data_IF_633977052329
#
_entry.id   IF_633977052329
#
_cell.length_a   1.000
_cell.length_b   1.000
_cell.length_c   1.000
_cell.angle_alpha   90.00
_cell.angle_beta   90.00
_cell.angle_gamma   90.00
#
_symmetry.space_group_name_H-M   'P 1'
#
loop_
_entity.id
_entity.type
_entity.pdbx_description
1 polymer ?
#
# COMPACT_ATOMS: atom_id res chain seq x y z
N UNK A 1 3.86 -28.42 -0.40
CA UNK A 1 2.73 -29.29 0.65
C UNK A 1 2.44 -30.33 0.51
N UNK A 2 2.36 -31.00 1.28
CA UNK A 2 2.20 -32.62 1.46
C UNK A 2 0.30 -33.26 1.50
N UNK A 3 0.27 -34.16 0.80
CA UNK A 3 -1.32 -34.15 1.26
C UNK A 3 -1.89 -34.24 2.70
N UNK A 4 -1.17 -34.95 3.06
CA UNK A 4 -1.58 -35.60 4.26
C UNK A 4 -1.30 -33.81 5.75
N UNK A 5 -0.38 -32.83 5.34
CA UNK A 5 -1.34 -31.52 5.90
C UNK A 5 -2.45 -31.40 5.32
N UNK A 6 -2.52 -31.12 3.80
CA UNK A 6 -3.77 -30.94 3.53
C UNK A 6 -4.94 -31.15 4.20
N UNK A 7 -5.05 -32.87 4.19
CA UNK A 7 -6.23 -33.35 5.11
C UNK A 7 -5.83 -33.22 6.29
N UNK A 8 -4.68 -33.12 7.30
CA UNK A 8 -5.26 -32.25 8.82
C UNK A 8 -5.68 -30.94 9.02
N UNK A 9 -5.26 -30.01 8.07
CA UNK A 9 -5.56 -28.58 7.91
C UNK A 9 -7.45 -28.97 7.67
N UNK A 10 -7.30 -29.10 6.78
CA UNK A 10 -9.33 -29.28 6.34
C UNK A 10 -10.31 -30.20 7.67
N UNK A 11 -9.19 -31.05 8.16
CA UNK A 11 -9.92 -31.26 9.34
C UNK A 11 -9.80 -30.63 10.68
N UNK A 12 -8.81 -29.62 10.60
CA UNK A 12 -9.03 -28.93 11.61
C UNK A 12 -10.28 -27.24 11.02
N UNK A 13 -9.93 -27.53 10.30
CA UNK A 13 -11.35 -25.91 9.52
C UNK A 13 -12.96 -26.85 9.63
N UNK A 14 -12.90 -28.19 9.59
CA UNK A 14 -14.19 -28.73 9.59
C UNK A 14 -14.62 -28.68 11.01
N UNK A 15 -13.46 -29.45 12.06
CA UNK A 15 -14.13 -29.13 13.51
C UNK A 15 -13.98 -27.86 14.08
N UNK A 16 -13.82 -26.52 13.31
CA UNK A 16 -14.00 -25.06 13.89
C UNK A 16 -12.50 -25.18 14.71
N UNK A 17 -11.11 -25.39 14.73
CA UNK A 17 -10.23 -25.03 15.63
C UNK A 17 -9.48 -24.58 14.61
N UNK A 18 -9.54 -24.42 13.39
CA UNK A 18 -9.04 -23.45 12.34
C UNK A 18 -10.37 -22.56 11.82
N UNK A 19 -10.20 -21.60 11.84
CA UNK A 19 -11.56 -20.64 11.33
C UNK A 19 -11.34 -20.29 9.44
N UNK A 20 -10.06 -20.42 9.12
CA UNK A 20 -9.82 -19.94 7.88
C UNK A 20 -8.39 -20.79 7.03
N UNK A 21 -8.33 -20.08 5.59
CA UNK A 21 -6.93 -20.81 5.18
C UNK A 21 -6.77 -19.24 3.93
N UNK A 22 -5.49 -18.93 3.42
CA UNK A 22 -5.15 -18.60 2.93
C UNK A 22 -4.34 -19.41 1.67
N UNK A 23 -5.34 -19.56 0.26
CA UNK A 23 -4.57 -20.82 -0.20
C UNK A 23 -4.47 -20.48 -2.08
N UNK A 24 -3.85 -20.92 -2.37
CA UNK A 24 -4.09 -20.48 -4.17
C UNK A 24 -4.77 -21.40 -5.13
N UNK A 25 -4.44 -21.06 -6.02
CA UNK A 25 -5.96 -22.12 -6.91
C UNK A 25 -6.06 -23.43 -6.73
N UNK A 26 -4.62 -24.11 -6.67
CA UNK A 26 -4.49 -25.69 -6.94
C UNK A 26 -5.17 -26.45 -5.52
N UNK A 27 -4.78 -25.73 -4.33
CA UNK A 27 -5.38 -26.04 -3.02
C UNK A 27 -6.70 -25.80 -3.03
N UNK A 28 -7.87 -24.77 -3.28
CA UNK A 28 -9.14 -24.88 -3.11
C UNK A 28 -9.99 -25.43 -4.01
N UNK A 29 -9.64 -25.64 -5.26
CA UNK A 29 -10.36 -26.71 -6.45
C UNK A 29 -10.44 -28.14 -6.05
N UNK A 30 -9.54 -28.51 -4.85
CA UNK A 30 -9.70 -30.23 -4.49
C UNK A 30 -10.64 -30.01 -3.12
N UNK A 31 -10.55 -28.79 -2.53
CA UNK A 31 -11.78 -29.37 -0.79
C UNK A 31 -12.83 -29.34 -1.43
N UNK A 32 -13.78 -30.29 -1.06
CA UNK A 32 -15.35 -29.95 -0.47
C UNK A 32 -15.85 -29.67 0.47
N UNK A 33 -16.25 -28.75 0.82
CA UNK A 33 -16.65 -27.88 2.41
C UNK A 33 -17.85 -27.65 1.98
N UNK A 34 -18.60 -28.33 2.82
CA UNK A 34 -20.58 -27.63 2.73
C UNK A 34 -20.24 -26.48 3.17
N UNK A 35 -19.94 -26.01 4.23
CA UNK A 35 -20.40 -24.73 4.84
C UNK A 35 -19.40 -23.34 5.02
N UNK A 36 -18.69 -23.48 4.00
CA UNK A 36 -17.61 -22.43 3.72
C UNK A 36 -18.75 -21.06 4.00
N UNK A 37 -18.96 -20.42 5.06
CA UNK A 37 -19.53 -18.77 5.12
C UNK A 37 -19.36 -17.69 4.48
N UNK A 38 -17.88 -17.68 4.46
CA UNK A 38 -16.93 -16.40 3.79
C UNK A 38 -15.77 -16.80 3.19
N UNK A 39 -15.88 -16.08 1.57
CA UNK A 39 -14.80 -16.29 0.47
C UNK A 39 -14.05 -15.02 0.43
N UNK A 40 -13.09 -14.77 0.60
CA UNK A 40 -12.34 -13.55 0.11
C UNK A 40 -11.48 -14.27 -0.83
N UNK A 41 -11.56 -13.19 -2.08
CA UNK A 41 -10.52 -13.33 -3.39
C UNK A 41 -9.67 -12.04 -3.38
N UNK A 42 -8.84 -12.11 -3.06
CA UNK A 42 -7.20 -11.65 -2.89
C UNK A 42 -7.19 -10.94 -4.39
N UNK A 43 -6.99 -10.08 -5.26
CA UNK A 43 -6.61 -9.72 -6.29
C UNK A 43 -7.87 -9.84 -7.41
N UNK A 44 -7.96 -9.08 -8.55
CA UNK A 44 -8.64 -9.30 -9.29
C UNK A 44 -8.16 -10.27 -10.82
N UNK A 45 -7.03 -10.54 -10.26
CA UNK A 45 -6.51 -11.49 -10.96
C UNK A 45 -6.44 -12.44 -11.78
N UNK A 46 -7.79 -13.06 -11.57
CA UNK A 46 -8.38 -14.43 -11.82
C UNK A 46 -9.29 -13.99 -12.97
N UNK A 47 -9.46 -15.49 -14.02
CA UNK A 47 -10.44 -15.05 -15.07
C UNK A 47 -11.93 -15.35 -14.07
N UNK A 48 -12.78 -14.55 -14.81
CA UNK A 48 -14.48 -14.67 -14.19
C UNK A 48 -14.91 -16.22 -13.77
N UNK A 49 -14.35 -17.21 -14.60
CA UNK A 49 -15.07 -18.52 -14.90
C UNK A 49 -14.26 -18.98 -13.67
N UNK A 50 -13.05 -18.88 -13.44
CA UNK A 50 -11.96 -19.18 -12.11
C UNK A 50 -12.97 -18.45 -10.86
N UNK A 51 -13.41 -17.20 -10.83
CA UNK A 51 -13.70 -16.77 -9.64
C UNK A 51 -14.87 -17.18 -9.21
N UNK A 52 -16.15 -17.60 -10.03
CA UNK A 52 -17.70 -18.10 -10.17
C UNK A 52 -17.20 -19.42 -9.60
N UNK A 53 -16.27 -20.14 -9.86
CA UNK A 53 -16.32 -21.35 -9.54
C UNK A 53 -15.87 -21.58 -7.94
N UNK A 54 -14.87 -20.92 -7.55
CA UNK A 54 -14.36 -20.35 -6.22
C UNK A 54 -15.30 -19.79 -5.47
N UNK A 55 -16.09 -18.79 -6.15
CA UNK A 55 -17.39 -18.47 -5.03
C UNK A 55 -18.85 -19.83 -5.30
N UNK A 56 -18.88 -20.29 -6.38
CA UNK A 56 -19.73 -21.36 -6.09
C UNK A 56 -19.25 -22.76 -5.07
N UNK A 57 -18.45 -22.80 -4.23
CA UNK A 57 -17.89 -23.22 -3.39
C UNK A 57 -18.32 -23.01 -2.39
N UNK A 58 -18.74 -21.48 -1.99
CA UNK A 58 -19.42 -21.50 -0.20
C UNK A 58 -20.87 -22.31 -0.31
N UNK A 59 -20.84 -22.19 0.76
CA UNK A 59 -22.36 -23.22 1.12
C UNK A 59 -23.13 -23.87 0.50
N UNK A 60 -23.26 -24.95 0.25
CA UNK A 60 -24.48 -25.90 -0.77
C UNK A 60 -25.63 -25.94 0.15
N UNK A 61 -25.63 -25.71 1.24
CA UNK A 61 -26.74 -25.56 1.87
C UNK A 61 -27.98 -24.28 1.64
N UNK A 62 -28.98 -24.13 1.25
CA UNK A 62 -30.07 -23.54 0.90
C UNK A 62 -30.33 -22.81 1.69
N UNK A 63 -30.55 -23.18 2.89
CA UNK A 63 -31.39 -22.05 3.94
C UNK A 63 -29.77 -21.89 4.76
N UNK A 64 -28.57 -21.50 4.09
CA UNK A 64 -27.45 -20.95 4.85
C UNK A 64 -26.93 -19.63 4.01
N UNK A 65 -27.04 -18.60 4.49
CA UNK A 65 -26.04 -16.94 3.75
C UNK A 65 -24.36 -17.34 3.56
N UNK A 66 -24.48 -16.97 2.69
CA UNK A 66 -22.69 -16.99 2.32
C UNK A 66 -22.79 -15.35 1.61
N UNK A 67 -21.50 -14.70 2.09
CA UNK A 67 -20.91 -13.70 1.76
C UNK A 67 -19.25 -14.05 0.81
N UNK A 68 -18.85 -13.40 -0.36
CA UNK A 68 -18.39 -13.29 -0.92
C UNK A 68 -17.66 -11.58 -1.47
N UNK A 69 -16.36 -11.89 -1.37
CA UNK A 69 -16.01 -10.00 -1.32
C UNK A 69 -14.27 -10.42 -1.95
N UNK A 70 -14.53 -9.87 -3.21
CA UNK A 70 -13.26 -9.52 -4.54
C UNK A 70 -12.49 -7.95 -4.23
N UNK A 71 -11.72 -8.06 -3.98
CA UNK A 71 -10.70 -7.36 -3.47
C UNK A 71 -9.51 -6.66 -4.83
N UNK A 72 -10.46 -5.62 -5.11
CA UNK A 72 -9.71 -5.42 -6.80
C UNK A 72 -8.60 -4.51 -6.34
N UNK A 73 -7.48 -3.83 -6.90
CA UNK A 73 -6.50 -3.12 -7.42
C UNK A 73 -7.17 -2.10 -7.61
N UNK A 74 -6.74 -0.39 -6.46
CA UNK A 74 -7.32 0.97 -7.39
C UNK A 74 -7.89 0.80 -9.07
N UNK A 75 -6.43 0.38 -9.05
CA UNK A 75 -6.11 1.10 -10.67
C UNK A 75 -7.25 -0.11 -11.44
N UNK A 76 -8.27 -0.33 -11.05
CA UNK A 76 -9.42 -1.17 -12.02
C UNK A 76 -10.42 -0.16 -11.67
N UNK A 77 -10.40 0.52 -10.59
CA UNK A 77 -11.93 1.07 -10.82
C UNK A 77 -11.81 2.41 -11.63
N UNK A 78 -12.56 2.59 -12.46
CA UNK A 78 -12.55 3.59 -13.24
C UNK A 78 -12.51 5.29 -12.74
N UNK A 79 -13.05 5.42 -11.39
CA UNK A 79 -13.03 6.39 -11.24
C UNK A 79 -11.23 7.17 -10.89
N UNK A 80 -10.84 5.89 -10.02
CA UNK A 80 -9.42 6.17 -9.99
C UNK A 80 -8.57 6.52 -11.61
N UNK A 81 -9.04 5.74 -12.42
CA UNK A 81 -8.63 5.99 -13.60
C UNK A 81 -8.92 7.05 -14.07
N UNK A 82 -10.05 7.19 -14.00
CA UNK A 82 -10.19 9.02 -14.68
C UNK A 82 -9.46 9.80 -13.76
N UNK A 83 -9.29 10.03 -12.40
CA UNK A 83 -8.83 10.97 -11.40
C UNK A 83 -7.02 10.92 -11.73
N UNK A 84 -6.61 9.70 -12.18
CA UNK A 84 -5.50 9.41 -12.56
C UNK A 84 -5.16 10.14 -13.97
N UNK A 85 -6.26 9.74 -14.92
CA UNK A 85 -5.87 10.83 -16.23
C UNK A 85 -6.09 12.40 -15.97
N UNK A 86 -7.12 12.75 -15.28
CA UNK A 86 -6.85 13.99 -14.63
C UNK A 86 -6.04 14.80 -14.40
N UNK A 87 -5.36 14.01 -13.39
CA UNK A 87 -3.86 14.33 -12.43
C UNK A 87 -2.81 14.53 -13.70
N UNK A 88 -2.34 13.66 -14.39
CA UNK A 88 -1.35 13.64 -15.21
C UNK A 88 -1.51 15.19 -16.60
N UNK A 89 -3.26 15.24 -17.20
CA UNK A 89 -3.56 16.07 -18.13
C UNK A 89 -2.72 17.47 -17.00
N UNK A 90 -3.55 17.67 -15.62
CA UNK A 90 -3.30 18.72 -15.26
C UNK A 90 -1.38 19.55 -14.43
N UNK A 91 -0.91 17.68 -14.94
CA UNK A 91 0.79 18.32 -14.91
C UNK A 91 1.59 18.62 -15.90
N UNK A 92 0.59 17.93 -17.43
CA UNK A 92 0.71 18.42 -18.80
C UNK A 92 0.63 19.66 -18.67
N UNK A 93 -0.20 20.49 -18.60
CA UNK A 93 -0.47 21.37 -18.75
C UNK A 93 -0.08 22.51 -17.91
N UNK A 94 0.94 22.23 -16.81
CA UNK A 94 1.46 22.69 -15.81
C UNK A 94 2.69 22.68 -16.34
N UNK A 95 3.30 21.69 -16.57
CA UNK A 95 4.63 21.92 -17.39
C UNK A 95 4.56 22.75 -18.78
N UNK A 96 4.13 22.93 -19.85
CA UNK A 96 3.22 23.46 -20.78
C UNK A 96 3.43 25.17 -20.37
N UNK A 97 2.76 25.73 -19.38
CA UNK A 97 3.17 26.95 -18.93
C UNK A 97 4.01 27.46 -18.68
N UNK A 98 4.89 26.02 -17.59
CA UNK A 98 6.25 26.70 -17.21
C UNK A 98 7.18 26.62 -18.16
N UNK A 99 7.40 26.01 -19.28
CA UNK A 99 8.14 25.71 -20.67
C UNK A 99 7.40 27.06 -21.59
N UNK A 100 6.65 27.77 -21.61
CA UNK A 100 5.97 28.89 -22.30
C UNK A 100 6.63 30.31 -21.56
N UNK A 101 6.45 29.75 -20.48
CA UNK A 101 7.28 31.16 -19.44
C UNK A 101 8.27 31.40 -19.54
N UNK A 102 9.39 30.36 -19.21
CA UNK A 102 10.98 30.24 -19.78
C UNK A 102 10.88 30.87 -21.28
N UNK A 103 10.18 30.77 -22.41
CA UNK A 103 10.74 31.70 -23.10
C UNK A 103 10.75 32.85 -23.76
N UNK A 104 9.70 33.58 -22.92
CA UNK A 104 9.17 34.67 -22.71
C UNK A 104 9.86 35.71 -21.75
N UNK A 105 9.99 35.13 -21.10
CA UNK A 105 11.33 35.77 -19.69
C UNK A 105 12.18 36.28 -21.03
N UNK A 106 12.73 37.78 -20.68
CA UNK A 106 13.75 38.24 -21.43
C UNK A 106 15.18 37.71 -20.92
N UNK A 107 16.29 36.96 -21.29
CA UNK A 107 17.28 36.65 -20.79
C UNK A 107 17.50 37.93 -19.79
N UNK A 108 17.83 36.91 -18.32
CA UNK A 108 18.03 37.46 -17.43
C UNK A 108 19.80 38.19 -17.72
N UNK A 109 19.30 39.29 -17.67
CA UNK A 109 20.40 40.63 -17.58
C UNK A 109 21.50 39.61 -16.87
N UNK A 110 22.54 39.14 -17.72
CA UNK A 110 23.93 38.93 -16.81
C UNK A 110 24.67 39.96 -15.49
N UNK A 111 24.21 39.93 -14.24
CA UNK A 111 24.58 41.21 -13.47
C UNK A 111 25.74 41.05 -13.28
N UNK A 112 26.53 41.72 -14.37
CA UNK A 112 28.53 41.91 -13.99
C UNK A 112 28.42 41.94 -13.39
N UNK A 113 28.70 40.85 -12.29
CA UNK A 113 29.64 40.32 -10.82
C UNK A 113 31.14 41.57 -11.34
N UNK A 114 30.85 42.51 -10.58
CA UNK A 114 31.63 43.36 -9.85
C UNK A 114 33.09 42.51 -9.64
N UNK A 115 33.96 42.22 -10.38
CA UNK A 115 35.24 41.73 -9.55
C UNK A 115 35.74 42.54 -9.18
N UNK A 116 35.77 42.61 -7.47
CA UNK A 116 36.90 42.70 -6.60
C UNK A 116 37.88 42.83 -6.69
N UNK A 117 39.16 43.30 -7.24
CA UNK A 117 40.73 42.40 -7.61
C UNK A 117 41.14 42.50 -5.82
N UNK A 118 41.27 41.81 -5.29
CA UNK A 118 42.12 41.34 -4.26
C UNK A 118 43.56 40.35 -4.61
N UNK A 119 44.40 41.67 -4.62
CA UNK A 119 45.78 40.48 -4.69
C UNK A 119 46.25 39.23 -3.66
N UNK A 120 47.36 38.12 -4.48
CA UNK A 120 48.55 37.33 -3.82
C UNK A 120 47.71 36.41 -2.91
N UNK A 121 48.18 35.19 -3.13
CA UNK A 121 49.61 34.70 -3.59
C UNK A 121 49.22 33.13 -3.50
N UNK A 122 49.90 32.66 -4.39
CA UNK A 122 50.67 31.22 -4.50
C UNK A 122 49.67 29.99 -4.40
N UNK A 123 49.96 29.08 -4.76
CA UNK A 123 50.93 28.02 -5.55
C UNK A 123 50.27 26.55 -5.53
N UNK A 124 49.65 25.90 -6.73
CA UNK A 124 50.02 24.52 -6.78
C UNK A 124 48.88 23.59 -7.05
N UNK A 125 48.80 22.96 -7.94
CA UNK A 125 48.96 21.43 -8.12
C UNK A 125 47.20 21.28 -8.72
N UNK A 126 47.48 20.79 -10.45
CA UNK A 126 46.46 20.44 -10.99
C UNK A 126 46.24 19.43 -10.70
N UNK A 127 44.66 19.21 -11.20
CA UNK A 127 44.09 17.75 -11.58
C UNK A 127 43.02 18.50 -12.41
N UNK A 128 43.24 17.83 -13.81
CA UNK A 128 42.07 18.32 -15.22
C UNK A 128 40.97 17.36 -14.79
N UNK A 129 39.68 17.48 -14.61
CA UNK A 129 38.84 17.58 -16.24
C UNK A 129 38.07 16.88 -15.72
N UNK A 130 36.54 17.31 -16.74
CA UNK A 130 35.47 17.51 -16.08
C UNK A 130 34.57 16.28 -16.40
N UNK A 131 33.15 16.32 -16.01
CA UNK A 131 31.62 16.26 -16.27
C UNK A 131 30.45 16.03 -15.05
N UNK A 132 30.07 17.36 -15.34
CA UNK A 132 28.51 17.52 -15.01
C UNK A 132 27.88 17.09 -15.16
N UNK A 133 27.10 16.18 -14.67
CA UNK A 133 26.14 15.07 -15.16
C UNK A 133 24.84 15.70 -14.03
N UNK A 134 24.42 16.47 -14.45
CA UNK A 134 22.61 17.17 -14.22
C UNK A 134 21.74 15.52 -14.68
N UNK A 135 21.76 14.90 -14.27
CA UNK A 135 21.21 13.79 -14.39
C UNK A 135 19.49 13.82 -13.58
N UNK A 136 19.05 14.99 -14.20
CA UNK A 136 17.61 14.38 -14.16
C UNK A 136 17.10 13.66 -14.87
N UNK A 137 16.97 12.66 -14.15
CA UNK A 137 16.76 10.96 -14.49
C UNK A 137 14.99 11.50 -14.82
N UNK A 138 14.15 12.08 -15.94
CA UNK A 138 13.52 11.84 -16.40
C UNK A 138 13.15 10.21 -16.69
N UNK A 139 12.15 9.67 -15.62
CA UNK A 139 11.67 8.77 -15.64
C UNK A 139 10.39 8.51 -16.66
N UNK A 140 11.37 8.30 -18.18
CA UNK A 140 10.04 8.72 -19.76
C UNK A 140 9.32 7.49 -19.45
N UNK A 141 8.64 7.85 -18.98
CA UNK A 141 7.23 6.89 -18.93
C UNK A 141 6.52 7.23 -20.84
N UNK A 142 7.59 5.90 -21.58
CA UNK A 142 7.08 5.79 -22.75
C UNK A 142 6.06 4.86 -22.77
N UNK A 143 4.86 5.86 -22.66
CA UNK A 143 3.27 5.37 -22.40
C UNK A 143 2.90 5.34 -23.84
N UNK A 144 3.24 3.94 -24.21
CA UNK A 144 2.04 2.90 -25.71
C UNK A 144 0.81 4.04 -25.41
N UNK A 145 0.22 4.90 -26.45
CA UNK A 145 -0.99 5.57 -26.34
C UNK A 145 -2.40 4.65 -26.46
N UNK A 146 -2.38 3.66 -25.87
CA UNK A 146 -3.68 3.10 -25.77
C UNK A 146 -4.60 3.63 -25.48
N UNK A 147 -5.17 4.64 -26.42
CA UNK A 147 -6.16 5.39 -25.85
C UNK A 147 -7.50 4.53 -25.93
N UNK A 148 -7.99 3.58 -25.05
CA UNK A 148 -9.13 2.79 -25.04
C UNK A 148 -10.23 4.03 -24.46
N UNK A 149 -10.80 4.66 -25.09
CA UNK A 149 -11.73 5.31 -24.83
C UNK A 149 -12.61 4.37 -25.61
N UNK A 150 -13.87 4.22 -25.00
CA UNK A 150 -15.03 3.49 -25.72
C UNK A 150 -15.43 4.50 -26.85
N UNK A 151 -16.09 3.81 -27.91
CA UNK A 151 -16.31 4.75 -29.00
C UNK A 151 -17.86 5.67 -28.32
N UNK A 152 -17.44 6.74 -28.64
CA UNK A 152 -18.51 7.94 -28.24
C UNK A 152 -18.95 7.92 -29.80
N UNK A 153 -20.73 7.39 -30.09
CA UNK A 153 -20.74 7.48 -31.38
C UNK A 153 -21.85 8.75 -31.52
N UNK A 154 -20.93 9.99 -31.71
CA UNK A 154 -21.74 11.47 -32.29
C UNK A 154 -22.40 11.07 -33.52
N UNK A 155 -23.52 11.69 -33.71
CA UNK A 155 -24.13 12.27 -34.78
C UNK A 155 -23.41 12.94 -35.70
N UNK A 156 -23.95 12.89 -36.82
CA UNK A 156 -23.61 13.89 -37.86
C UNK A 156 -23.92 15.51 -37.55
N UNK A 157 -24.64 15.67 -36.29
CA UNK A 157 -24.58 17.04 -36.06
C UNK A 157 -24.40 17.29 -34.53
N UNK A 158 -23.30 16.63 -34.09
CA UNK A 158 -22.61 16.78 -32.85
C UNK A 158 -23.45 17.55 -31.52
N UNK A 159 -25.03 16.43 -31.21
CA UNK A 159 -25.56 17.08 -30.42
C UNK A 159 -25.78 15.66 -29.86
N UNK A 160 -25.60 15.44 -28.38
CA UNK A 160 -26.54 14.22 -27.84
C UNK A 160 -27.80 13.94 -28.00
N UNK A 161 -28.18 12.72 -28.80
CA UNK A 161 -29.11 12.53 -28.97
C UNK A 161 -30.09 11.27 -27.87
N UNK A 162 -30.56 11.91 -27.30
CA UNK A 162 -31.37 11.91 -25.85
C UNK A 162 -32.78 11.23 -26.60
N UNK A 163 -32.85 10.16 -27.08
CA UNK A 163 -33.98 9.00 -27.19
C UNK A 163 -34.09 7.94 -26.20
N UNK A 164 -34.84 7.49 -25.99
CA UNK A 164 -35.39 6.56 -24.89
C UNK A 164 -34.88 5.46 -25.59
N UNK A 165 -33.79 5.03 -25.67
CA UNK A 165 -33.27 3.65 -26.14
C UNK A 165 -33.88 2.62 -24.97
N UNK A 166 -34.66 1.76 -25.94
CA UNK A 166 -35.32 0.72 -24.77
C UNK A 166 -33.82 0.10 -24.45
N UNK A 167 -34.59 -0.38 -22.68
CA UNK A 167 -33.29 -1.36 -21.89
C UNK A 167 -33.12 -2.31 -22.46
N UNK A 168 -33.59 -2.86 -23.39
CA UNK A 168 -33.77 -4.61 -23.70
C UNK A 168 -32.31 -3.98 -24.97
N UNK A 169 -32.40 -3.29 -25.58
CA UNK A 169 -31.72 -2.77 -26.71
C UNK A 169 -29.89 -2.26 -25.98
N UNK A 170 -29.70 -2.09 -25.08
CA UNK A 170 -28.72 -1.76 -24.53
C UNK A 170 -28.18 -3.28 -24.23
N UNK A 171 -28.75 -4.18 -23.81
CA UNK A 171 -28.62 -5.14 -22.80
C UNK A 171 -28.16 -5.95 -24.16
N UNK A 172 -28.65 -6.15 -25.44
CA UNK A 172 -28.18 -6.86 -26.17
C UNK A 172 -26.94 -6.08 -26.73
N UNK A 173 -26.29 -5.27 -26.94
CA UNK A 173 -25.50 -4.62 -27.54
C UNK A 173 -24.21 -5.01 -26.53
N UNK A 174 -24.41 -5.33 -25.14
CA UNK A 174 -23.61 -5.43 -23.81
C UNK A 174 -23.40 -6.87 -24.08
N UNK A 175 -24.38 -7.43 -23.94
CA UNK A 175 -24.35 -9.10 -23.72
C UNK A 175 -23.28 -9.32 -25.36
N UNK A 176 -23.28 -8.92 -26.58
CA UNK A 176 -22.79 -8.96 -27.49
C UNK A 176 -21.04 -8.48 -27.68
N UNK A 177 -20.87 -7.07 -26.79
CA UNK A 177 -19.36 -6.75 -26.41
C UNK A 177 -18.73 -7.88 -25.22
N UNK A 178 -19.66 -8.30 -24.17
CA UNK A 178 -18.76 -9.23 -23.12
C UNK A 178 -18.82 -10.54 -24.17
N UNK A 179 -19.27 -10.98 -24.83
CA UNK A 179 -19.20 -12.14 -25.60
C UNK A 179 -17.96 -11.78 -26.31
N UNK A 180 -17.92 -10.75 -27.07
CA UNK A 180 -17.25 -10.88 -28.27
C UNK A 180 -15.60 -10.55 -27.43
N UNK A 181 -15.56 -9.46 -26.01
CA UNK A 181 -14.37 -9.43 -24.95
C UNK A 181 -14.07 -10.97 -24.91
N UNK A 182 -14.93 -11.89 -24.75
CA UNK A 182 -14.24 -12.84 -24.33
C UNK A 182 -13.70 -13.96 -25.39
N UNK A 183 -14.42 -13.95 -26.53
CA UNK A 183 -14.22 -14.30 -27.98
C UNK A 183 -12.61 -14.24 -28.19
N UNK A 184 -12.68 -12.98 -28.46
CA UNK A 184 -11.20 -11.91 -28.94
C UNK A 184 -9.62 -12.29 -27.65
N UNK A 185 -9.98 -13.05 -26.78
CA UNK A 185 -9.40 -13.49 -26.07
C UNK A 185 -8.49 -14.75 -26.17
N UNK A 186 -9.22 -16.03 -26.70
CA UNK A 186 -9.07 -17.47 -27.36
C UNK A 186 -7.95 -16.97 -28.41
N UNK A 187 -8.08 -15.99 -29.06
CA UNK A 187 -7.07 -16.22 -30.03
C UNK A 187 -5.82 -15.21 -30.05
N UNK A 188 -5.62 -14.46 -28.87
CA UNK A 188 -4.36 -13.81 -28.41
C UNK A 188 -3.66 -14.73 -27.70
N UNK A 189 -3.77 -16.05 -27.32
CA UNK A 189 -2.47 -16.74 -26.61
C UNK A 189 -1.33 -17.09 -27.47
N UNK A 190 -1.50 -17.19 -28.58
CA UNK A 190 -0.13 -17.44 -29.30
C UNK A 190 1.13 -16.35 -29.78
N UNK A 191 1.90 -16.39 -29.16
CA UNK A 191 3.23 -16.09 -29.52
C UNK A 191 4.28 -14.87 -29.63
N UNK A 192 4.33 -14.27 -28.41
CA UNK A 192 5.18 -12.96 -28.11
C UNK A 192 5.40 -12.84 -27.14
N UNK A 193 6.92 -12.65 -26.80
CA UNK A 193 7.59 -12.62 -25.23
C UNK A 193 6.98 -11.18 -24.86
N UNK A 194 6.41 -11.49 -23.52
CA UNK A 194 5.99 -10.36 -22.65
C UNK A 194 7.02 -9.75 -22.12
N UNK A 195 7.21 -8.71 -22.82
CA UNK A 195 8.07 -7.58 -21.75
C UNK A 195 7.16 -6.95 -20.92
N UNK A 196 7.45 -7.32 -19.84
CA UNK A 196 6.23 -7.06 -18.25
C UNK A 196 5.30 -6.31 -18.62
N UNK A 197 4.10 -6.85 -19.14
CA UNK A 197 3.27 -5.78 -19.73
C UNK A 197 2.12 -5.81 -18.84
N UNK A 198 1.87 -4.48 -17.98
CA UNK A 198 0.58 -4.42 -16.99
C UNK A 198 -0.26 -4.70 -17.56
N UNK A 199 -0.21 -5.72 -16.03
CA UNK A 199 -1.41 -6.96 -15.74
C UNK A 199 -2.79 -6.63 -16.98
N UNK A 200 -3.05 -7.08 -17.95
CA UNK A 200 -4.72 -6.69 -18.55
C UNK A 200 -5.67 -7.34 -17.43
N UNK A 201 -6.46 -6.44 -16.84
CA UNK A 201 -7.21 -7.18 -16.62
C UNK A 201 -8.57 -7.85 -17.25
N UNK A 202 -9.39 -8.73 -17.03
CA UNK A 202 -10.11 -9.08 -17.96
C UNK A 202 -11.35 -8.40 -18.17
N UNK A 203 -11.68 -7.86 -19.29
CA UNK A 203 -12.78 -7.32 -19.73
C UNK A 203 -14.13 -7.60 -18.84
N UNK A 204 -14.29 -8.89 -18.74
CA UNK A 204 -15.16 -9.19 -18.12
C UNK A 204 -15.47 -8.69 -16.55
N UNK A 205 -14.18 -9.12 -16.19
CA UNK A 205 -13.72 -8.94 -14.97
C UNK A 205 -13.84 -7.56 -14.01
N UNK A 206 -13.55 -6.68 -15.52
CA UNK A 206 -13.87 -4.90 -15.35
C UNK A 206 -15.17 -4.56 -15.24
N UNK A 207 -16.27 -5.60 -16.19
CA UNK A 207 -17.54 -5.35 -16.06
C UNK A 207 -17.98 -5.72 -14.62
N UNK A 208 -17.56 -6.43 -13.78
CA UNK A 208 -17.58 -7.25 -12.65
C UNK A 208 -17.55 -5.81 -11.69
N UNK A 209 -16.31 -5.45 -11.64
CA UNK A 209 -16.02 -4.41 -10.80
C UNK A 209 -16.76 -2.98 -10.49
N UNK A 210 -16.83 -2.55 -12.41
CA UNK A 210 -17.18 -1.64 -12.50
C UNK A 210 -18.43 -1.76 -12.88
N UNK A 211 -19.27 -2.42 -12.30
CA UNK A 211 -20.94 -2.87 -12.61
C UNK A 211 -21.85 -1.56 -12.08
N UNK A 212 -21.40 -0.79 -11.38
CA UNK A 212 -22.67 0.63 -11.36
C UNK A 212 -22.07 1.22 -12.37
N UNK A 213 -21.31 1.56 -12.53
CA UNK A 213 -21.40 2.21 -13.71
C UNK A 213 -21.68 2.40 -15.47
N UNK A 214 -21.32 0.67 -15.36
CA UNK A 214 -21.84 0.06 -16.61
C UNK A 214 -23.23 -0.43 -17.05
N UNK A 215 -23.74 0.97 -18.05
CA UNK A 215 -25.42 1.01 -18.27
C UNK A 215 -25.57 -0.40 -18.43
N UNK A 216 -27.16 -0.91 -17.76
CA UNK A 216 -27.72 -1.99 -18.05
C UNK A 216 -27.66 -3.53 -17.21
N UNK A 217 -26.16 -3.32 -16.69
CA UNK A 217 -25.60 -4.31 -15.61
C UNK A 217 -26.03 -3.89 -14.10
N UNK A 218 -26.38 -3.27 -13.45
CA UNK A 218 -26.34 -2.41 -12.20
C UNK A 218 -26.74 -3.58 -11.21
N UNK A 219 -26.19 -4.68 -11.04
CA UNK A 219 -26.34 -6.07 -10.23
C UNK A 219 -25.38 -7.06 -10.83
N UNK A 220 -24.34 -6.98 -9.78
CA UNK A 220 -22.98 -7.79 -9.99
C UNK A 220 -23.50 -9.86 -10.54
N UNK A 221 -24.19 -10.26 -9.86
CA UNK A 221 -24.38 -11.28 -10.19
C UNK A 221 -25.29 -11.15 -11.75
N UNK A 222 -25.88 -10.07 -12.34
CA UNK A 222 -26.41 -9.80 -13.66
C UNK A 222 -25.37 -10.21 -15.02
N UNK A 223 -24.22 -9.70 -14.51
CA UNK A 223 -22.60 -10.08 -15.10
C UNK A 223 -22.50 -11.67 -15.18
N UNK A 224 -22.73 -12.53 -13.85
CA UNK A 224 -22.32 -13.69 -14.67
C UNK A 224 -23.58 -14.26 -15.18
N UNK A 225 -24.70 -13.79 -15.23
CA UNK A 225 -25.74 -14.31 -15.85
C UNK A 225 -26.45 -14.10 -17.22
N UNK A 226 -25.29 -13.32 -17.55
CA UNK A 226 -25.00 -12.88 -19.13
C UNK A 226 -23.46 -13.48 -19.62
N UNK A 227 -22.46 -13.85 -18.59
CA UNK A 227 -21.40 -14.15 -19.17
C UNK A 227 -21.54 -15.38 -19.47
N UNK A 228 -22.44 -16.27 -18.18
CA UNK A 228 -22.76 -17.69 -18.33
C UNK A 228 -24.05 -17.81 -19.15
N UNK A 229 -24.89 -17.45 -19.43
CA UNK A 229 -26.03 -17.61 -20.11
C UNK A 229 -26.96 -17.83 -19.08
N UNK A 230 -27.17 -17.74 -17.88
CA UNK A 230 -27.99 -18.18 -16.97
C UNK A 230 -29.35 -17.47 -17.46
N UNK A 231 -29.57 -17.06 -18.03
CA UNK A 231 -31.13 -16.24 -18.42
C UNK A 231 -31.44 -18.01 -19.41
N UNK A 232 -30.88 -18.18 -20.24
CA UNK A 232 -31.49 -19.37 -20.81
C UNK A 232 -31.63 -20.30 -20.75
N UNK A 233 -31.05 -20.51 -19.25
CA UNK A 233 -31.50 -21.82 -18.49
C UNK A 233 -32.21 -21.90 -17.57
N UNK A 234 -33.02 -21.17 -17.19
CA UNK A 234 -34.26 -20.66 -16.75
C UNK A 234 -35.51 -21.63 -17.25
N UNK A 235 -35.20 -22.17 -17.82
CA UNK A 235 -36.48 -23.00 -18.37
C UNK A 235 -36.08 -24.90 -18.06
N UNK A 236 -34.40 -24.77 -17.81
CA UNK A 236 -33.62 -25.69 -17.89
C UNK A 236 -34.28 -26.89 -16.64
N UNK A 237 -34.39 -26.53 -15.57
CA UNK A 237 -35.53 -26.96 -14.63
C UNK A 237 -36.70 -27.29 -15.16
N UNK A 238 -37.23 -27.01 -15.70
CA UNK A 238 -39.06 -27.68 -16.20
C UNK A 238 -38.69 -28.74 -17.06
N UNK A 239 -37.38 -28.83 -17.62
CA UNK A 239 -37.62 -30.10 -18.49
C UNK A 239 -36.82 -31.33 -17.84
N UNK A 240 -35.89 -30.84 -16.70
CA UNK A 240 -35.40 -31.73 -15.75
C UNK A 240 -36.36 -32.52 -15.23
N UNK A 241 -37.48 -31.45 -14.28
CA UNK A 241 -38.40 -32.64 -13.80
C UNK A 241 -39.86 -32.22 -13.88
N UNK A 242 -40.59 -32.69 -15.13
CA UNK A 242 -41.96 -32.27 -15.80
C UNK A 242 -43.14 -32.92 -14.98
N UNK A 243 -42.79 -33.58 -13.91
CA UNK A 243 -43.95 -34.13 -13.18
C UNK A 243 -43.76 -33.10 -11.90
N UNK A 244 -43.32 -31.99 -11.77
CA UNK A 244 -43.38 -31.15 -10.75
C UNK A 244 -43.85 -29.91 -11.72
N UNK A 245 -44.95 -28.69 -10.97
CA UNK A 245 -45.13 -27.79 -11.61
C UNK A 245 -43.96 -26.63 -11.66
N UNK A 246 -43.01 -27.02 -11.13
CA UNK A 246 -41.71 -25.55 -10.70
C UNK A 246 -40.58 -26.00 -11.16
N UNK A 247 -40.60 -27.94 -11.70
CA UNK A 247 -39.00 -28.01 -12.05
C UNK A 247 -38.59 -28.90 -11.04
N UNK A 248 -37.24 -29.27 -11.29
CA UNK A 248 -35.86 -29.46 -10.31
C UNK A 248 -36.00 -28.87 -9.76
N UNK A 249 -35.77 -28.70 -8.05
CA UNK A 249 -35.21 -28.02 -7.03
C UNK A 249 -34.16 -27.63 -7.43
N UNK A 250 -32.87 -28.44 -8.00
CA UNK A 250 -31.47 -28.39 -7.56
C UNK A 250 -31.18 -27.69 -9.11
N UNK A 251 -31.95 -27.57 -10.09
CA UNK A 251 -32.25 -26.49 -11.69
C UNK A 251 -32.36 -25.21 -11.28
N UNK A 252 -33.27 -25.10 -10.72
CA UNK A 252 -34.17 -24.00 -10.11
C UNK A 252 -32.93 -22.56 -9.68
N UNK A 253 -32.90 -21.41 -11.00
CA UNK A 253 -32.09 -20.58 -10.03
C UNK A 253 -32.89 -19.85 -9.23
N UNK A 254 -32.67 -19.92 -7.96
CA UNK A 254 -33.34 -19.23 -6.81
C UNK A 254 -32.72 -17.91 -6.91
N UNK A 255 -34.12 -16.95 -6.81
CA UNK A 255 -33.40 -16.10 -6.22
C UNK A 255 -32.99 -15.58 -4.54
N UNK A 256 -31.95 -14.84 -4.15
CA UNK A 256 -31.29 -14.55 -3.54
C UNK A 256 -32.25 -13.99 -2.44
N UNK A 257 -32.05 -13.56 -1.29
CA UNK A 257 -32.52 -12.85 0.09
C UNK A 257 -31.91 -11.77 -0.42
N UNK A 258 -30.53 -11.68 -0.27
CA UNK A 258 -29.55 -10.73 -0.39
C UNK A 258 -28.76 -10.96 -1.71
N UNK A 259 -29.36 -10.11 -2.15
CA UNK A 259 -27.91 -9.85 -3.70
C UNK A 259 -26.64 -9.36 -4.15
N UNK A 260 -26.42 -8.53 -3.94
CA UNK A 260 -24.99 -7.68 -4.06
C UNK A 260 -25.47 -6.44 -3.09
N UNK A 261 -23.37 -5.55 -3.17
CA UNK A 261 -23.33 -4.16 -2.65
C UNK A 261 -24.13 -3.35 -3.34
N UNK A 262 -24.15 -3.37 -4.35
CA UNK A 262 -25.41 -2.52 -5.04
C UNK A 262 -26.90 -2.60 -4.77
N UNK A 263 -27.21 -3.79 -5.06
CA UNK A 263 -29.11 -3.92 -4.63
C UNK A 263 -29.03 -3.80 -3.20
N UNK A 264 -28.44 -4.24 -2.22
CA UNK A 264 -28.51 -4.10 -0.81
C UNK A 264 -27.78 -3.43 0.19
N UNK A 265 -26.85 -2.31 -0.12
CA UNK A 265 -26.26 -1.65 0.30
C UNK A 265 -25.71 -2.03 1.84
N UNK A 266 -27.13 -1.62 2.56
CA UNK A 266 -27.19 -2.02 4.04
C UNK A 266 -26.30 -3.33 4.99
N UNK A 267 -26.62 -4.53 3.78
CA UNK A 267 -25.95 -5.96 4.55
C UNK A 267 -25.02 -5.74 4.34
N UNK A 268 -24.33 -4.98 3.42
CA UNK A 268 -22.78 -4.72 3.55
C UNK A 268 -21.78 -3.68 4.26
N UNK A 269 -22.51 -3.07 4.77
CA UNK A 269 -21.87 -1.78 5.90
C UNK A 269 -20.73 -2.06 6.69
N UNK A 270 -20.29 -3.38 7.13
CA UNK A 270 -19.56 -3.83 7.74
C UNK A 270 -18.22 -4.38 7.16
N UNK A 271 -18.17 -4.15 5.72
CA UNK A 271 -17.35 -4.52 4.95
C UNK A 271 -16.69 -3.21 4.19
N UNK A 272 -17.53 -2.51 4.01
CA UNK A 272 -17.13 -0.68 4.36
C UNK A 272 -16.72 -0.10 5.16
N UNK A 273 -15.25 -0.69 5.17
CA UNK A 273 -14.86 0.51 6.72
C UNK A 273 -14.18 1.76 6.10
N UNK A 274 -14.38 2.83 6.65
CA UNK A 274 -13.97 3.78 7.06
C UNK A 274 -12.77 4.39 7.58
N UNK A 275 -11.82 3.54 6.72
CA UNK A 275 -10.43 3.22 7.25
C UNK A 275 -9.92 4.73 6.76
N UNK A 276 -9.65 5.99 7.84
CA UNK A 276 -9.36 7.11 7.68
C UNK A 276 -7.75 6.83 6.87
N UNK A 277 -7.48 7.43 5.63
CA UNK A 277 -6.25 6.68 5.27
C UNK A 277 -5.09 7.78 6.25
N UNK A 278 -3.94 6.71 6.25
CA UNK A 278 -3.53 6.76 7.77
C UNK A 278 -2.68 8.11 7.42
N UNK A 279 -2.54 9.13 8.23
CA UNK A 279 -1.46 10.29 8.07
C UNK A 279 -0.31 9.83 7.04
N UNK A 280 0.25 10.21 5.94
CA UNK A 280 1.05 10.08 5.03
C UNK A 280 2.50 9.90 6.36
N UNK A 281 2.94 9.13 6.21
CA UNK A 281 4.02 9.06 7.25
C UNK A 281 5.22 9.76 6.65
N UNK A 282 5.78 10.24 7.60
CA UNK A 282 7.08 11.21 7.76
C UNK A 282 8.03 10.56 6.63
N UNK A 283 8.39 11.40 5.71
CA UNK A 283 9.19 10.93 4.80
C UNK A 283 10.56 10.23 5.58
N UNK A 284 11.24 9.04 4.73
CA UNK A 284 12.04 8.40 5.78
C UNK A 284 13.45 8.80 5.06
N UNK A 285 14.62 8.79 5.84
CA UNK A 285 15.93 9.36 5.38
C UNK A 285 16.23 8.41 4.14
N UNK A 286 16.46 9.14 3.17
CA UNK A 286 17.63 8.41 1.89
C UNK A 286 18.76 7.91 2.60
N UNK A 287 18.98 6.91 2.37
CA UNK A 287 20.33 6.33 2.85
C UNK A 287 20.97 5.97 1.82
N UNK A 288 22.50 6.79 1.96
CA UNK A 288 23.63 5.92 1.08
C UNK A 288 23.56 4.77 0.39
N UNK A 289 23.63 4.47 -1.01
CA UNK A 289 24.27 2.97 -1.04
C UNK A 289 25.44 2.25 0.10
N UNK A 290 25.66 1.20 0.50
CA UNK A 290 26.81 0.66 1.35
C UNK A 290 26.95 -0.94 0.86
N UNK A 291 28.12 -1.36 0.96
CA UNK A 291 28.17 -2.62 1.33
C UNK A 291 28.15 -2.92 2.72
N UNK A 292 27.12 -4.15 2.97
CA UNK A 292 26.72 -4.39 4.43
C UNK A 292 28.25 -4.98 4.57
N UNK A 293 28.42 -5.02 6.09
CA UNK A 293 29.78 -5.24 6.91
C UNK A 293 29.32 -6.04 7.91
N UNK A 294 30.05 -7.02 8.65
CA UNK A 294 29.71 -8.00 9.59
C UNK A 294 28.96 -7.92 10.72
N UNK A 295 28.50 -6.48 11.02
CA UNK A 295 28.25 -6.16 12.18
C UNK A 295 26.44 -5.84 11.80
N UNK A 296 26.15 -5.78 10.05
CA UNK A 296 24.35 -5.70 9.66
C UNK A 296 24.16 -6.88 9.23
N UNK A 297 24.85 -7.97 9.13
CA UNK A 297 24.93 -9.24 9.50
C UNK A 297 24.43 -9.46 10.55
N UNK A 298 25.36 -9.58 11.75
CA UNK A 298 25.01 -10.13 13.04
C UNK A 298 23.36 -8.91 13.55
N UNK A 299 23.57 -8.08 13.45
CA UNK A 299 22.14 -6.91 13.94
C UNK A 299 21.18 -7.87 13.47
N UNK A 300 20.96 -8.13 11.82
CA UNK A 300 20.17 -8.94 11.00
C UNK A 300 19.40 -10.28 11.68
N UNK A 301 20.44 -11.10 11.76
CA UNK A 301 20.52 -12.29 12.88
C UNK A 301 20.01 -12.11 14.48
N UNK A 302 20.64 -11.37 14.85
CA UNK A 302 20.07 -11.13 16.47
C UNK A 302 18.47 -10.38 15.97
N UNK A 303 17.64 -9.63 15.33
CA UNK A 303 16.54 -9.39 15.24
C UNK A 303 15.54 -10.10 14.68
N UNK A 304 16.01 -11.27 13.84
CA UNK A 304 15.52 -12.40 13.20
C UNK A 304 14.99 -13.26 14.63
N UNK A 305 16.24 -13.42 15.46
CA UNK A 305 16.04 -14.66 16.31
C UNK A 305 14.98 -14.12 17.35
N UNK A 306 15.40 -12.49 17.51
CA UNK A 306 14.06 -11.98 18.82
C UNK A 306 12.71 -12.20 18.15
N UNK A 307 12.98 -12.28 17.09
CA UNK A 307 11.24 -12.17 16.54
C UNK A 307 10.41 -13.54 16.40
N UNK A 308 11.20 -14.42 16.47
CA UNK A 308 10.93 -15.93 16.31
C UNK A 308 10.47 -15.81 17.95
N UNK A 309 11.42 -15.48 18.95
CA UNK A 309 11.23 -15.41 20.33
C UNK A 309 9.56 -14.87 20.93
N UNK A 310 10.14 -13.13 20.48
CA UNK A 310 8.90 -12.94 20.98
C UNK A 310 7.57 -13.61 20.39
N UNK A 311 6.82 -13.64 19.07
CA UNK A 311 5.89 -14.36 18.68
C UNK A 311 5.75 -15.96 19.36
N UNK A 312 7.03 -16.33 19.80
CA UNK A 312 6.63 -17.75 20.65
C UNK A 312 6.06 -17.12 22.21
N UNK A 313 6.37 -16.40 22.74
CA UNK A 313 6.33 -15.67 23.54
C UNK A 313 5.10 -14.72 23.94
N UNK A 314 4.72 -13.49 22.79
CA UNK A 314 3.50 -12.95 22.84
C UNK A 314 2.29 -13.89 22.46
N UNK A 315 2.17 -14.61 21.28
CA UNK A 315 1.11 -14.93 20.34
C UNK A 315 0.86 -16.70 21.05
N UNK A 316 2.32 -17.36 21.06
CA UNK A 316 2.15 -18.56 21.28
C UNK A 316 3.06 -19.25 20.10
N UNK A 317 3.40 -20.19 20.54
CA UNK A 317 4.27 -21.08 19.59
C UNK A 317 3.60 -21.74 18.21
N UNK A 318 1.75 -22.11 18.20
CA UNK A 318 1.45 -22.39 17.00
C UNK A 318 1.36 -20.98 16.00
N UNK A 319 1.65 -19.74 16.41
CA UNK A 319 1.58 -18.65 15.69
C UNK A 319 2.40 -18.98 14.86
N UNK A 320 4.14 -18.70 15.42
CA UNK A 320 5.20 -18.76 14.58
C UNK A 320 5.33 -19.82 13.98
N UNK A 321 4.82 -21.30 14.35
CA UNK A 321 5.03 -22.19 12.95
C UNK A 321 3.37 -21.37 11.85
N UNK A 322 2.37 -21.44 12.22
CA UNK A 322 1.39 -21.36 11.39
C UNK A 322 1.76 -19.97 10.24
N UNK A 323 2.02 -18.76 11.11
CA UNK A 323 2.46 -17.36 10.16
C UNK A 323 3.52 -17.33 10.25
N UNK A 324 5.20 -17.77 10.72
CA UNK A 324 6.08 -17.15 10.72
C UNK A 324 6.54 -15.92 11.35
N UNK A 325 7.97 -15.82 11.65
CA UNK A 325 8.38 -14.72 12.30
C UNK A 325 7.63 -13.01 11.51
N UNK A 326 7.89 -13.28 10.40
CA UNK A 326 7.21 -12.06 9.47
C UNK A 326 6.15 -11.00 9.79
N UNK A 327 5.35 -11.53 10.48
CA UNK A 327 3.53 -11.48 11.13
C UNK A 327 4.18 -10.44 11.86
N UNK A 328 4.95 -10.23 12.90
CA UNK A 328 5.44 -9.04 13.88
C UNK A 328 6.31 -7.96 13.18
N UNK A 329 7.02 -8.21 12.32
CA UNK A 329 7.74 -7.43 11.33
C UNK A 329 7.92 -7.65 10.12
N UNK A 330 7.35 -7.74 9.36
CA UNK A 330 8.14 -7.67 7.22
C UNK A 330 9.67 -7.66 7.14
N UNK A 331 10.28 -8.54 6.54
CA UNK A 331 11.87 -8.33 6.20
C UNK A 331 11.95 -7.05 5.68
N UNK A 332 11.32 -6.51 5.10
CA UNK A 332 12.01 -5.17 4.21
C UNK A 332 11.70 -4.00 5.25
N UNK A 333 11.18 -3.98 6.33
CA UNK A 333 11.08 -3.21 7.65
C UNK A 333 12.56 -3.79 8.46
N UNK A 334 12.97 -4.92 8.67
CA UNK A 334 14.08 -5.47 9.53
C UNK A 334 15.29 -4.89 8.60
N UNK A 335 15.32 -5.01 7.09
CA UNK A 335 16.19 -4.74 6.13
C UNK A 335 16.73 -3.01 6.50
N UNK A 336 15.38 -2.30 6.63
CA UNK A 336 15.90 -1.18 6.76
C UNK A 336 16.04 -0.31 8.03
N UNK A 337 15.55 -1.46 8.89
CA UNK A 337 16.22 -1.03 10.29
C UNK A 337 17.90 -1.10 10.26
N UNK A 338 18.52 -1.90 9.77
CA UNK A 338 20.04 -2.08 9.61
C UNK A 338 20.67 -1.50 8.93
N UNK A 339 19.93 -1.27 7.71
CA UNK A 339 20.37 0.22 7.21
C UNK A 339 20.17 1.46 8.03
N UNK A 340 19.23 1.81 8.29
CA UNK A 340 19.18 3.13 8.85
C UNK A 340 20.57 3.09 10.69
N UNK A 341 20.53 1.62 11.00
CA UNK A 341 21.01 1.27 11.71
C UNK A 341 23.10 1.47 11.74
N UNK A 342 22.95 1.11 10.15
CA UNK A 342 24.61 1.35 9.90
C UNK A 342 25.19 3.55 9.66
N UNK A 343 23.83 3.84 9.05
CA UNK A 343 24.06 5.21 9.08
C UNK A 343 23.80 5.71 10.22
N UNK A 344 23.48 5.26 11.87
CA UNK A 344 23.00 5.86 13.18
C UNK A 344 21.99 6.98 12.55
N UNK A 345 20.53 5.92 12.36
CA UNK A 345 19.69 7.65 12.18
C UNK A 345 18.88 6.87 12.62
N UNK A 346 18.87 5.96 13.97
CA UNK A 346 18.09 5.40 15.08
C UNK A 346 18.58 4.74 16.34
N UNK A 347 18.43 6.33 17.03
CA UNK A 347 18.87 6.16 18.46
C UNK A 347 17.99 5.76 19.46
N UNK A 348 16.42 5.93 19.25
CA UNK A 348 15.64 5.97 20.10
C UNK A 348 13.84 5.53 19.09
N UNK A 349 13.12 5.36 20.00
CA UNK A 349 11.70 4.26 19.61
C UNK A 349 11.19 5.50 18.22
N UNK A 350 11.03 6.63 18.40
CA UNK A 350 11.03 7.65 18.11
C UNK A 350 10.67 7.68 17.03
N UNK A 351 12.76 7.23 16.32
CA UNK A 351 13.18 7.47 15.01
C UNK A 351 13.52 6.16 14.57
N UNK A 352 13.28 5.55 15.60
CA UNK A 352 12.62 4.17 14.74
C UNK A 352 11.51 3.97 14.01
N UNK A 353 10.35 4.74 14.80
CA UNK A 353 8.79 4.64 13.75
C UNK A 353 8.98 5.39 13.26
N UNK A 354 9.77 7.05 13.02
CA UNK A 354 9.79 7.21 11.93
C UNK A 354 10.27 7.25 10.62
N UNK A 355 11.61 6.57 10.92
CA UNK A 355 12.07 5.71 9.58
C UNK A 355 11.37 4.50 9.06
N UNK A 356 10.96 3.67 9.87
CA UNK A 356 10.45 2.21 9.50
C UNK A 356 8.92 2.54 9.35
N UNK A 357 8.34 3.58 9.56
CA UNK A 357 6.87 3.91 9.63
C UNK A 357 6.02 1.89 10.53
N UNK A 358 6.86 1.88 11.20
CA UNK A 358 6.09 0.39 11.73
C UNK A 358 5.67 0.79 12.77
N UNK A 359 4.03 0.13 13.01
CA UNK A 359 3.19 0.29 13.60
C UNK A 359 3.32 -0.12 15.30
N UNK A 360 4.23 -1.25 15.40
CA UNK A 360 4.32 -1.85 16.74
C UNK A 360 5.24 -1.32 16.94
N UNK A 361 6.15 -0.80 16.81
CA UNK A 361 7.59 0.10 17.11
C UNK A 361 7.12 0.77 18.61
N UNK A 362 5.84 1.41 19.30
CA UNK A 362 6.25 1.72 20.51
C UNK A 362 5.67 0.12 21.43
N UNK A 363 4.98 -0.94 20.91
CA UNK A 363 5.14 -1.80 21.95
C UNK A 363 6.82 -2.06 21.78
N UNK A 364 7.78 -2.75 20.69
CA UNK A 364 8.45 -3.62 20.84
C UNK A 364 9.66 -2.93 20.30
N UNK A 365 9.82 -1.40 20.29
CA UNK A 365 10.91 -0.95 19.43
C UNK A 365 12.03 -0.65 20.42
N UNK A 366 11.41 -0.68 21.68
CA UNK A 366 12.81 -0.92 22.91
C UNK A 366 14.11 -1.95 23.08
N UNK A 367 13.21 -3.12 23.06
CA UNK A 367 14.02 -4.35 22.59
C UNK A 367 15.05 -4.26 20.96
N UNK A 368 13.97 -3.71 20.11
CA UNK A 368 14.68 -3.76 19.38
C UNK A 368 16.28 -2.30 18.63
N UNK A 369 15.78 -1.03 19.63
CA UNK A 369 16.88 -0.09 19.78
C UNK A 369 17.80 -0.37 20.76
N UNK A 370 17.57 -1.83 21.43
CA UNK A 370 18.23 -2.26 22.49
C UNK A 370 19.82 -3.48 21.91
N UNK A 371 19.32 -3.97 20.83
CA UNK A 371 19.33 -5.11 19.87
C UNK A 371 20.34 -3.93 18.99
N UNK A 372 20.03 -2.61 18.27
CA UNK A 372 20.78 -2.38 17.33
C UNK A 372 22.13 -1.70 18.46
N UNK A 373 21.48 -0.86 19.20
CA UNK A 373 22.94 -0.13 20.25
C UNK A 373 23.60 -1.58 20.41
N UNK A 374 23.70 -2.73 21.03
CA UNK A 374 24.90 -3.85 21.13
C UNK A 374 25.22 -4.35 19.57
N UNK A 375 25.01 -4.33 18.66
CA UNK A 375 25.79 -4.70 17.27
C UNK A 375 25.82 -3.17 16.30
N UNK A 376 25.50 -1.96 16.76
CA UNK A 376 26.29 -0.58 16.46
C UNK A 376 27.58 -0.44 16.17
N UNK A 377 28.92 -0.72 15.79
CA UNK A 377 30.30 -0.21 15.97
C UNK A 377 30.21 1.18 16.77
N UNK A 378 30.72 0.65 17.60
CA UNK A 378 31.03 2.01 18.57
C UNK A 378 31.74 2.85 17.48
N UNK A 379 31.13 4.17 17.62
CA UNK A 379 31.47 5.46 16.48
C UNK A 379 33.08 5.87 17.39
N UNK A 380 33.27 5.77 16.23
CA UNK A 380 35.17 6.08 16.25
C UNK A 380 35.24 7.06 16.90
N UNK A 381 35.50 7.35 18.54
CA UNK A 381 35.38 9.23 18.87
C UNK A 381 35.75 9.54 18.19
N UNK A 382 35.51 10.92 17.56
CA UNK A 382 37.16 11.55 16.48
C UNK A 382 37.68 12.75 17.39
N UNK A 383 37.58 12.19 18.68
CA UNK A 383 39.27 13.31 19.21
C UNK A 383 40.30 12.39 18.81
N UNK A 384 40.74 12.87 18.08
CA UNK A 384 42.08 13.24 18.48
C UNK A 384 42.26 14.05 19.06
N UNK A 385 42.97 13.57 20.58
CA UNK A 385 43.89 14.83 21.12
C UNK A 385 44.38 14.97 20.53
N UNK A 386 44.48 16.14 20.48
CA UNK A 386 45.32 17.26 20.08
C UNK A 386 45.57 17.54 21.64
N UNK A 387 46.86 17.15 21.64
CA UNK A 387 47.95 17.63 22.69
C UNK A 387 47.73 19.48 23.37
N UNK A 388 46.69 19.17 24.30
CA UNK A 388 46.69 20.74 24.64
C UNK A 388 48.13 21.28 24.64
N UNK A 389 48.61 22.17 24.59
CA UNK A 389 50.40 22.75 24.50
C UNK A 389 49.59 23.40 25.89
N UNK A 390 51.02 22.68 26.65
CA UNK A 390 50.91 23.41 28.58
C UNK A 390 51.05 25.13 28.22
N UNK A 391 50.04 25.75 28.60
CA UNK A 391 50.06 26.84 28.79
C UNK A 391 50.61 27.21 29.86
N UNK A 392 52.10 27.41 30.24
CA UNK A 392 53.01 28.11 31.22
C UNK A 392 52.23 29.23 31.90
N UNK A 393 51.77 29.15 33.25
CA UNK A 393 50.55 30.10 33.90
C UNK A 393 51.67 29.97 35.45
N UNK A 394 51.98 31.17 35.82
CA UNK A 394 52.52 31.41 37.32
C UNK A 394 52.18 31.31 38.35
N UNK A 395 52.43 30.72 39.20
CA UNK A 395 52.60 30.72 40.95
C UNK A 395 51.92 32.30 40.77
N UNK A 396 50.94 31.71 42.33
CA UNK A 396 50.81 32.55 43.69
C UNK A 396 50.02 31.44 44.19
N UNK A 397 50.79 32.00 45.49
CA UNK A 397 50.17 31.10 46.83
C UNK A 397 48.79 31.51 47.21
N UNK A 398 48.01 30.98 48.19
CA UNK A 398 47.19 31.29 49.18
C UNK A 398 46.59 30.07 49.99
N UNK A 399 47.21 29.72 51.62
CA UNK A 399 47.10 29.36 52.61
C UNK A 399 45.56 29.16 53.31
N UNK A 400 45.22 28.00 53.82
CA UNK A 400 43.99 28.29 54.94
C UNK A 400 42.76 27.70 54.67
N UNK A 401 42.12 26.95 55.49
CA UNK A 401 42.44 25.66 56.55
C UNK A 401 41.30 25.19 56.76
N UNK A 402 41.45 23.51 57.58
CA UNK A 402 40.44 22.68 57.96
C UNK A 402 39.05 23.74 58.30
N UNK A 403 37.75 22.76 58.13
CA UNK A 403 36.81 22.38 58.81
C UNK A 403 35.78 21.60 58.45
N UNK A 404 35.85 20.70 59.05
CA UNK A 404 34.64 19.39 59.09
C UNK A 404 33.14 20.42 60.78
N UNK A 405 32.17 19.58 60.22
CA UNK A 405 31.38 18.92 60.66
C UNK A 405 30.20 18.33 60.39
N UNK A 406 30.12 17.25 60.14
CA UNK A 406 28.52 16.20 59.86
C UNK A 406 27.67 16.93 60.82
N UNK A 407 26.32 16.47 60.20
CA UNK A 407 25.17 15.90 61.20
C UNK A 407 24.33 15.53 59.91
N UNK A 408 23.15 14.50 60.20
CA UNK A 408 22.36 14.44 60.13
C UNK A 408 20.94 14.82 59.84
N UNK A 409 19.90 14.52 58.98
CA UNK A 409 18.57 14.56 59.54
C UNK A 409 18.05 14.28 57.96
N UNK A 410 16.55 14.16 58.16
CA UNK A 410 15.49 12.76 57.75
C UNK A 410 14.56 13.89 56.91
N UNK A 411 14.32 13.62 55.98
CA UNK A 411 12.70 13.89 55.56
C UNK A 411 12.54 15.23 55.09
N UNK A 412 11.54 15.50 53.81
CA UNK A 412 10.51 15.41 53.57
C UNK A 412 10.51 16.27 51.76
N UNK A 413 9.62 14.87 51.50
CA UNK A 413 8.76 15.03 49.89
C UNK A 413 8.25 16.54 49.90
N UNK A 414 8.62 16.77 48.33
CA UNK A 414 8.15 18.38 48.06
C UNK A 414 7.83 17.96 46.37
N UNK A 415 6.55 18.45 45.96
CA UNK A 415 5.90 18.26 44.55
C UNK A 415 6.69 18.86 43.29
N UNK A 416 6.35 17.94 42.60
CA UNK A 416 6.77 18.18 41.27
C UNK A 416 6.39 19.60 40.77
N UNK A 417 7.48 19.96 40.05
CA UNK A 417 7.89 21.27 39.04
C UNK A 417 7.12 21.07 37.58
N UNK A 418 5.66 21.75 37.57
CA UNK A 418 5.38 21.34 36.47
C UNK A 418 5.70 22.71 35.45
N UNK A 419 6.52 22.00 34.18
CA UNK A 419 6.82 23.17 33.30
C UNK A 419 6.14 23.85 32.61
N UNK A 420 6.02 25.36 32.15
CA UNK A 420 5.43 26.30 31.72
C UNK A 420 5.78 25.59 30.10
N UNK A 421 4.14 25.94 29.79
CA UNK A 421 4.11 25.87 28.36
C UNK A 421 4.76 26.69 27.24
N UNK A 422 5.88 26.12 26.40
CA UNK A 422 6.48 26.97 25.21
C UNK A 422 5.24 27.32 23.87
N UNK A 423 5.45 28.90 23.90
CA UNK A 423 4.33 29.07 23.43
C UNK A 423 4.49 28.89 21.96
N UNK A 424 3.07 28.11 21.66
CA UNK A 424 3.45 27.92 19.78
C UNK A 424 3.32 28.89 19.20
N UNK A 425 4.37 28.92 18.34
CA UNK A 425 4.32 30.14 16.87
C UNK A 425 2.69 30.19 16.74
N UNK A 426 2.00 31.21 16.57
CA UNK A 426 1.07 31.04 15.39
C UNK A 426 1.04 31.42 13.65
N UNK A 427 0.30 30.67 13.01
CA UNK A 427 0.45 30.57 11.32
C UNK A 427 -0.26 31.48 10.96
N UNK A 428 0.18 32.73 10.60
CA UNK A 428 -0.03 33.77 10.13
C UNK A 428 -0.92 33.19 8.12
N UNK A 429 -1.96 34.11 7.85
CA UNK A 429 -2.25 34.09 6.25
C UNK A 429 -1.15 34.35 5.45
N UNK A 430 -0.97 33.64 4.34
CA UNK A 430 0.31 34.39 3.45
C UNK A 430 -0.39 35.36 2.69
N UNK A 431 -2.00 36.01 2.48
CA UNK A 431 -2.65 36.39 1.67
C UNK A 431 -2.71 38.18 1.99
N UNK A 432 -3.37 37.40 3.73
CA UNK A 432 -3.38 38.90 4.28
C UNK A 432 -2.79 39.20 5.82
N UNK A 433 -2.45 38.14 5.87
CA UNK A 433 -1.29 38.50 7.54
C UNK A 433 -1.77 38.04 8.43
N UNK A 434 -3.53 37.89 8.56
CA UNK A 434 -4.40 37.79 9.97
C UNK A 434 -3.93 36.16 10.35
N UNK A 435 -4.19 36.10 11.66
CA UNK A 435 -4.43 34.77 12.56
C UNK A 435 -6.01 34.12 12.38
N UNK A 436 -5.90 32.93 12.23
CA UNK A 436 -7.18 32.25 12.50
C UNK A 436 -8.22 32.09 11.89
N UNK A 437 -8.02 31.80 10.14
CA UNK A 437 -8.83 31.37 9.20
C UNK A 437 -8.93 30.48 8.31
N UNK A 438 -7.68 29.72 8.53
CA UNK A 438 -7.23 28.68 7.59
C UNK A 438 -7.82 27.42 7.52
N UNK A 439 -9.02 27.55 8.35
CA UNK A 439 -10.01 26.56 9.00
C UNK A 439 -11.46 26.13 7.80
N UNK A 440 -11.67 25.46 7.26
CA UNK A 440 -13.29 25.13 6.51
C UNK A 440 -13.06 25.87 4.89
N UNK A 441 -12.90 24.93 3.85
CA UNK A 441 -13.41 24.23 3.07
C UNK A 441 -13.29 22.66 2.65
#
# INVERSE_FOLDING_TARGET
MTTAYKEAELTHLISGERRGFAMTKSFGMGMDVSDIKLIIQWRATCKLATLWQRFGRAVQNKELTRTVILFAEKDFFDDECEAKNTRKRQRESTRKRKASKKLTQPPATKRLRLTVPSESSTSNGGNAGPEGGDSDSEESDEEYLGNYSAPRTLDNNGRPSHLPQDSNTRLADLKDTLVEAARARNLKQMGHPEKQCKRELDPVMDYLINTEKRAGLMCRRKVFDVCFENDTADTDHLECNKQLPMGCDCCCISSPPICCDIHNPAEFTEFTSDFSKPPAPPACSRLPKYDRMQHDYALLDAIDQWQEQTIASVYGWHHLNDMGPSILMCNAIIEHIVDCAHHCKIASVQELKRETGWSDADQFGGEVITLVQRHTAPLATPFVSTPLRPITSSTINATQALQVPSLLHTTQAGPSNVGAPVPKRKIKCGACGEEGHNGMF
#
